data_IF_789883514678
#
_entry.id   IF_789883514678
#
_cell.length_a   1.000
_cell.length_b   1.000
_cell.length_c   1.000
_cell.angle_alpha   90.00
_cell.angle_beta   90.00
_cell.angle_gamma   90.00
#
_symmetry.space_group_name_H-M   'P 1'
#
loop_
_entity.id
_entity.type
_entity.pdbx_description
1 polymer ?
#
# COMPACT_ATOMS: atom_id res chain seq x y z
N UNK A 1 -27.37 -41.28 -40.76
CA UNK A 1 -25.79 -41.71 -39.89
C UNK A 1 -24.91 -40.79 -40.65
N UNK A 2 -23.90 -40.59 -40.42
CA UNK A 2 -22.37 -40.36 -41.25
C UNK A 2 -21.92 -41.55 -41.32
N UNK A 3 -21.66 -41.80 -42.74
CA UNK A 3 -20.71 -43.30 -42.90
C UNK A 3 -19.27 -42.59 -43.04
N UNK A 4 -18.27 -43.37 -42.76
CA UNK A 4 -16.92 -43.27 -43.35
C UNK A 4 -16.77 -43.50 -44.50
N UNK A 5 -15.90 -42.96 -44.87
CA UNK A 5 -15.45 -42.93 -46.60
C UNK A 5 -14.65 -44.74 -47.05
N UNK A 6 -15.33 -45.72 -47.43
CA UNK A 6 -14.93 -46.82 -48.14
C UNK A 6 -13.39 -46.97 -47.75
N UNK A 7 -12.77 -45.53 -47.88
CA UNK A 7 -11.27 -45.55 -48.47
C UNK A 7 -10.32 -44.71 -46.80
N UNK A 8 -11.08 -44.50 -45.89
CA UNK A 8 -10.37 -44.07 -44.51
C UNK A 8 -9.93 -45.08 -43.92
N UNK A 9 -8.35 -44.69 -43.83
CA UNK A 9 -7.52 -46.10 -43.34
C UNK A 9 -7.68 -45.71 -41.79
N UNK A 10 -7.17 -46.86 -40.87
CA UNK A 10 -7.03 -46.67 -39.48
C UNK A 10 -6.13 -45.43 -39.28
N UNK A 11 -5.52 -44.77 -40.32
CA UNK A 11 -4.57 -43.35 -39.70
C UNK A 11 -5.43 -42.80 -39.80
N UNK A 12 -6.20 -42.50 -40.62
CA UNK A 12 -6.75 -41.16 -41.02
C UNK A 12 -8.14 -40.97 -39.83
N UNK A 13 -8.52 -42.01 -38.96
CA UNK A 13 -9.63 -42.35 -38.08
C UNK A 13 -8.78 -41.90 -36.25
N UNK A 14 -7.56 -42.00 -36.50
CA UNK A 14 -6.41 -41.77 -35.59
C UNK A 14 -6.54 -40.51 -35.22
N UNK A 15 -6.32 -40.15 -36.96
CA UNK A 15 -5.90 -38.63 -37.01
C UNK A 15 -7.09 -37.72 -36.73
N UNK A 16 -8.48 -38.05 -37.14
CA UNK A 16 -9.48 -37.24 -36.76
C UNK A 16 -9.84 -37.39 -34.96
N UNK A 17 -10.03 -38.58 -34.72
CA UNK A 17 -10.24 -38.18 -33.33
C UNK A 17 -8.99 -37.87 -32.28
N UNK A 18 -7.67 -37.42 -33.00
CA UNK A 18 -6.53 -36.76 -32.15
C UNK A 18 -7.12 -35.02 -32.06
N UNK A 19 -7.47 -35.06 -33.70
CA UNK A 19 -7.69 -33.38 -33.91
C UNK A 19 -9.05 -33.56 -32.80
N UNK A 20 -9.91 -33.91 -32.73
CA UNK A 20 -11.24 -33.82 -31.60
C UNK A 20 -10.50 -33.65 -30.10
N UNK A 21 -10.05 -34.61 -29.56
CA UNK A 21 -9.18 -34.33 -28.36
C UNK A 21 -8.89 -33.12 -28.63
N UNK A 22 -7.65 -32.55 -29.04
CA UNK A 22 -7.08 -31.07 -28.82
C UNK A 22 -8.51 -29.92 -29.12
N UNK A 23 -9.53 -30.31 -30.02
CA UNK A 23 -10.60 -29.10 -29.74
C UNK A 23 -11.25 -29.28 -27.91
N UNK A 24 -11.50 -30.40 -27.61
CA UNK A 24 -11.93 -30.65 -26.49
C UNK A 24 -10.87 -30.18 -25.85
N UNK A 25 -10.08 -30.24 -25.39
CA UNK A 25 -8.75 -29.84 -24.51
C UNK A 25 -8.94 -27.91 -24.86
N UNK A 26 -8.82 -27.55 -25.80
CA UNK A 26 -8.87 -26.28 -25.99
C UNK A 26 -10.17 -25.08 -25.62
N UNK A 27 -11.09 -26.09 -25.58
CA UNK A 27 -12.65 -25.95 -24.69
C UNK A 27 -12.21 -25.46 -23.48
N UNK A 28 -12.00 -26.82 -22.96
CA UNK A 28 -11.42 -27.07 -21.17
C UNK A 28 -10.67 -25.85 -21.19
N UNK A 29 -9.67 -26.15 -21.55
CA UNK A 29 -8.79 -24.71 -21.31
C UNK A 29 -9.44 -23.38 -21.27
N UNK A 30 -10.10 -22.72 -22.08
CA UNK A 30 -10.67 -21.49 -22.62
C UNK A 30 -11.47 -21.48 -21.16
N UNK A 31 -12.81 -22.55 -20.54
CA UNK A 31 -13.37 -22.69 -19.62
C UNK A 31 -12.41 -22.25 -18.05
N UNK A 32 -11.49 -22.86 -18.44
CA UNK A 32 -10.63 -23.10 -16.95
C UNK A 32 -9.71 -21.75 -16.76
N UNK A 33 -9.51 -20.72 -17.78
CA UNK A 33 -8.75 -19.55 -17.54
C UNK A 33 -9.88 -18.73 -17.46
N UNK A 34 -11.15 -18.71 -18.19
CA UNK A 34 -12.36 -17.76 -18.54
C UNK A 34 -11.48 -16.76 -19.21
N UNK A 35 -12.22 -15.72 -18.99
CA UNK A 35 -11.85 -14.01 -20.12
C UNK A 35 -10.94 -13.65 -19.38
N UNK A 36 -9.23 -13.41 -20.80
CA UNK A 36 -10.02 -13.32 -21.74
C UNK A 36 -10.05 -14.38 -23.01
N UNK A 37 -9.71 -15.38 -22.72
CA UNK A 37 -9.97 -16.52 -23.46
C UNK A 37 -11.09 -16.83 -23.56
N UNK A 38 -11.51 -17.53 -25.22
CA UNK A 38 -12.22 -18.12 -25.11
C UNK A 38 -12.30 -19.53 -26.09
N UNK A 39 -13.43 -20.66 -26.18
CA UNK A 39 -13.20 -21.67 -26.52
C UNK A 39 -13.22 -21.25 -28.28
N UNK A 40 -14.21 -20.27 -29.11
CA UNK A 40 -13.39 -20.36 -30.36
C UNK A 40 -12.31 -19.74 -30.54
N UNK A 41 -11.26 -19.67 -29.70
CA UNK A 41 -10.38 -19.04 -30.26
C UNK A 41 -9.05 -19.78 -30.17
N UNK A 42 -7.97 -19.84 -31.49
CA UNK A 42 -7.04 -20.66 -31.49
C UNK A 42 -6.07 -20.42 -30.48
N UNK A 43 -5.21 -21.79 -30.12
CA UNK A 43 -4.46 -22.08 -29.22
C UNK A 43 -3.18 -20.92 -28.76
N UNK A 44 -2.91 -20.44 -30.20
CA UNK A 44 -2.08 -19.35 -29.89
C UNK A 44 -2.69 -17.79 -29.69
N UNK A 45 -3.45 -17.65 -30.57
CA UNK A 45 -4.78 -16.63 -29.26
C UNK A 45 -4.72 -16.89 -27.52
N UNK A 46 -5.32 -18.14 -27.41
CA UNK A 46 -5.16 -18.11 -25.95
C UNK A 46 -3.43 -17.72 -25.19
N UNK A 47 -2.84 -18.16 -25.83
CA UNK A 47 -1.41 -18.07 -25.41
C UNK A 47 -0.92 -16.48 -25.30
N UNK A 48 -1.32 -16.27 -26.09
CA UNK A 48 -1.34 -14.54 -26.75
C UNK A 48 -2.35 -13.54 -25.27
N UNK A 49 -3.10 -14.10 -25.07
CA UNK A 49 -4.06 -13.10 -24.40
C UNK A 49 -3.70 -13.93 -22.95
N UNK A 50 -3.33 -15.09 -22.15
CA UNK A 50 -3.09 -15.16 -20.95
C UNK A 50 -1.75 -14.74 -20.88
N UNK A 51 -0.39 -14.40 -21.66
CA UNK A 51 0.79 -13.42 -21.53
C UNK A 51 0.16 -12.17 -21.72
N UNK A 52 -0.54 -11.43 -22.11
CA UNK A 52 -0.92 -10.35 -21.75
C UNK A 52 -1.87 -9.80 -20.46
N UNK A 53 -2.53 -11.00 -19.84
CA UNK A 53 -3.42 -11.16 -18.68
C UNK A 53 -2.52 -10.99 -17.61
N UNK A 54 -1.10 -11.39 -18.06
CA UNK A 54 -0.25 -11.93 -16.77
C UNK A 54 0.59 -10.31 -16.97
N UNK A 55 1.42 -9.79 -17.65
CA UNK A 55 1.88 -8.52 -18.01
C UNK A 55 0.97 -7.42 -17.61
N UNK A 56 -0.24 -7.82 -17.67
CA UNK A 56 -1.41 -6.78 -16.78
C UNK A 56 -1.24 -6.85 -15.95
N UNK A 57 -1.44 -8.32 -14.59
CA UNK A 57 -0.95 -8.39 -12.99
C UNK A 57 0.02 -7.74 -13.16
N UNK A 58 1.49 -8.00 -13.91
CA UNK A 58 2.73 -7.36 -13.39
C UNK A 58 2.77 -6.08 -13.23
N UNK A 59 2.29 -5.29 -14.24
CA UNK A 59 2.02 -3.59 -13.95
C UNK A 59 0.82 -3.37 -13.21
N UNK A 60 0.27 -4.00 -12.58
CA UNK A 60 -1.23 -3.61 -11.71
C UNK A 60 0.04 -3.98 -10.44
N UNK A 61 0.63 -4.81 -10.15
CA UNK A 61 1.40 -5.10 -8.58
C UNK A 61 2.57 -3.80 -8.75
N UNK A 62 2.62 -3.21 -9.87
CA UNK A 62 4.59 -2.35 -10.10
C UNK A 62 3.49 -1.32 -9.40
N UNK A 63 2.21 -0.83 -10.41
CA UNK A 63 1.51 0.37 -9.71
C UNK A 63 0.96 0.52 -8.36
N UNK A 64 1.14 -0.56 -7.82
CA UNK A 64 1.14 -0.96 -6.22
C UNK A 64 2.11 -0.75 -5.24
N UNK A 65 3.75 -0.90 -6.00
CA UNK A 65 4.94 -0.31 -5.20
C UNK A 65 5.48 -1.77 -4.95
N UNK A 66 4.66 -2.89 -5.90
CA UNK A 66 5.44 -4.45 -5.73
C UNK A 66 6.32 -4.76 -6.86
N UNK A 67 7.40 -4.50 -6.93
CA UNK A 67 8.24 -4.78 -8.32
C UNK A 67 7.84 -6.29 -8.99
N UNK A 68 7.40 -6.12 -9.85
CA UNK A 68 6.89 -7.56 -11.12
C UNK A 68 7.24 -7.37 -12.04
N UNK A 69 7.92 -8.72 -13.14
CA UNK A 69 7.47 -8.64 -14.45
C UNK A 69 6.55 -9.64 -15.12
N UNK A 70 6.33 -9.24 -15.95
CA UNK A 70 5.35 -10.38 -16.97
C UNK A 70 5.86 -11.83 -17.27
N UNK A 71 7.15 -11.91 -17.02
CA UNK A 71 7.91 -13.19 -17.31
C UNK A 71 8.18 -13.97 -16.23
N UNK A 72 7.91 -13.41 -15.18
CA UNK A 72 7.69 -14.14 -13.34
C UNK A 72 6.26 -15.31 -14.10
N UNK A 73 6.71 -16.28 -13.00
CA UNK A 73 5.70 -17.31 -13.13
C UNK A 73 4.12 -16.63 -12.65
N UNK A 74 3.42 -17.18 -13.00
CA UNK A 74 1.63 -16.69 -12.61
C UNK A 74 1.56 -17.07 -10.86
N UNK A 75 2.35 -18.22 -10.14
CA UNK A 75 2.38 -18.70 -8.92
C UNK A 75 3.10 -17.46 -8.17
N UNK A 76 4.55 -16.75 -8.46
CA UNK A 76 5.08 -15.73 -8.07
C UNK A 76 3.95 -14.45 -8.01
N UNK A 77 3.33 -14.36 -9.29
CA UNK A 77 2.78 -12.85 -9.33
C UNK A 77 1.78 -13.11 -8.45
N UNK A 78 0.78 -14.30 -8.00
CA UNK A 78 -0.14 -14.14 -7.26
C UNK A 78 0.27 -13.87 -5.77
N UNK A 79 1.77 -14.58 -5.04
CA UNK A 79 2.27 -14.55 -4.05
C UNK A 79 2.58 -12.97 -3.65
N UNK A 80 2.89 -12.00 -5.04
CA UNK A 80 2.93 -10.65 -4.85
C UNK A 80 2.02 -10.06 -4.26
N UNK A 81 0.27 -10.13 -4.59
CA UNK A 81 -0.67 -9.72 -4.35
C UNK A 81 -0.51 -10.11 -2.95
N UNK A 82 0.04 -11.03 -2.11
CA UNK A 82 -0.30 -11.38 -0.69
C UNK A 82 0.62 -10.38 0.13
N UNK A 83 1.69 -10.27 -0.64
CA UNK A 83 2.83 -9.20 0.11
C UNK A 83 2.18 -7.90 -0.04
N UNK A 84 1.61 -7.21 -0.92
CA UNK A 84 0.89 -5.90 -0.65
C UNK A 84 0.71 -4.83 -0.13
N UNK A 85 1.98 -4.21 0.27
CA UNK A 85 2.08 -3.22 1.47
C UNK A 85 0.38 -2.72 1.51
N UNK A 86 0.01 -2.78 2.76
CA UNK A 86 -1.38 -2.38 3.27
C UNK A 86 -1.24 -0.88 3.83
N UNK A 87 -2.00 0.00 3.76
CA UNK A 87 -2.02 1.21 4.15
C UNK A 87 -2.44 1.10 5.36
N UNK A 88 -1.84 1.65 6.48
CA UNK A 88 -2.33 1.63 7.83
C UNK A 88 -2.67 3.51 8.37
N UNK A 89 -3.87 3.73 9.09
CA UNK A 89 -3.63 4.95 9.52
C UNK A 89 -4.51 4.48 11.08
N UNK A 90 -4.06 5.39 11.91
CA UNK A 90 -4.97 5.72 13.37
C UNK A 90 -5.40 6.65 13.84
N UNK A 91 -6.20 7.32 14.59
CA UNK A 91 -6.83 8.51 14.69
C UNK A 91 -6.87 7.78 16.61
N UNK A 92 -5.85 8.88 17.16
CA UNK A 92 -6.13 8.86 18.90
C UNK A 92 -5.46 9.92 19.56
N UNK A 93 -6.64 10.26 20.40
CA UNK A 93 -6.78 11.53 21.19
C UNK A 93 -5.34 11.46 22.48
N UNK A 94 -4.38 11.79 22.69
CA UNK A 94 -3.47 11.72 23.49
C UNK A 94 -3.77 12.88 24.55
N UNK A 95 -2.84 12.39 25.72
CA UNK A 95 -2.88 13.97 27.21
C UNK A 95 -1.22 14.14 26.58
N UNK A 96 -1.57 15.59 26.60
CA UNK A 96 0.24 16.71 26.32
C UNK A 96 0.62 16.11 27.63
N UNK A 97 1.63 16.10 28.16
CA UNK A 97 2.75 15.83 29.08
C UNK A 97 3.73 17.19 29.11
N UNK A 98 4.21 17.86 30.14
CA UNK A 98 5.21 18.67 30.72
C UNK A 98 4.78 20.06 30.36
N UNK A 99 5.49 20.98 30.77
CA UNK A 99 5.51 22.65 30.64
C UNK A 99 6.12 23.54 30.66
N UNK A 100 5.89 24.46 30.07
CA UNK A 100 7.24 25.56 29.99
C UNK A 100 8.16 25.24 29.15
N UNK A 101 7.56 25.28 27.71
CA UNK A 101 8.66 25.21 26.62
C UNK A 101 8.85 23.88 26.36
N UNK A 102 8.56 22.58 26.71
CA UNK A 102 8.97 21.26 26.43
C UNK A 102 8.05 20.44 26.73
N UNK A 103 6.56 20.26 25.79
CA UNK A 103 4.97 19.19 25.75
C UNK A 103 5.89 18.23 25.27
N UNK A 104 5.16 17.14 25.52
CA UNK A 104 5.02 16.23 24.39
C UNK A 104 4.06 15.28 24.69
N UNK A 105 3.50 14.31 23.52
CA UNK A 105 2.81 13.52 23.30
C UNK A 105 3.24 12.19 23.10
N UNK A 106 2.83 11.27 23.88
CA UNK A 106 2.69 10.04 23.69
C UNK A 106 2.33 9.21 23.35
N UNK A 107 1.84 8.40 22.21
CA UNK A 107 1.43 7.31 21.94
C UNK A 107 1.65 5.92 21.95
N UNK A 108 1.31 4.97 22.15
CA UNK A 108 1.73 3.25 22.58
C UNK A 108 0.74 2.37 21.50
N UNK A 109 1.10 1.17 21.49
CA UNK A 109 0.20 0.14 21.22
C UNK A 109 -0.23 0.27 19.45
N UNK A 110 0.54 1.26 18.41
CA UNK A 110 0.27 0.53 17.47
C UNK A 110 0.69 -0.62 17.00
N UNK A 111 0.25 -0.96 15.54
CA UNK A 111 0.24 -2.29 14.65
C UNK A 111 1.23 -2.02 13.49
N UNK A 112 2.16 -0.46 13.35
CA UNK A 112 2.85 -0.68 12.60
C UNK A 112 3.23 0.93 13.14
N UNK A 113 4.03 0.93 12.27
CA UNK A 113 5.76 2.05 12.21
C UNK A 113 5.05 3.05 11.70
N UNK A 114 4.57 4.78 11.96
CA UNK A 114 3.99 5.66 11.27
C UNK A 114 5.16 5.94 10.56
N UNK A 115 4.72 6.51 9.03
CA UNK A 115 5.82 7.61 8.52
C UNK A 115 5.04 9.36 8.36
N UNK A 116 3.65 9.21 8.50
CA UNK A 116 3.70 10.63 8.81
C UNK A 116 2.49 10.69 10.25
N UNK A 117 2.99 11.61 10.72
CA UNK A 117 2.20 11.61 11.84
C UNK A 117 1.67 13.26 12.02
N UNK A 118 0.11 13.80 11.99
CA UNK A 118 -0.09 14.79 12.25
C UNK A 118 -0.27 15.37 13.72
N UNK A 119 -0.09 16.21 14.63
CA UNK A 119 -0.74 16.17 15.69
C UNK A 119 -0.75 17.51 16.04
N UNK A 120 -2.55 17.88 16.16
CA UNK A 120 -3.48 19.27 16.73
C UNK A 120 -3.68 18.84 18.25
N UNK A 121 -2.98 20.39 18.59
CA UNK A 121 -3.21 20.50 20.34
C UNK A 121 -3.68 21.72 20.38
N UNK A 122 -4.42 22.18 21.47
CA UNK A 122 -4.70 23.82 22.04
C UNK A 122 -3.96 24.26 22.95
N UNK A 123 -3.31 25.50 22.62
CA UNK A 123 -2.47 25.72 23.70
C UNK A 123 -3.23 27.00 24.63
N UNK A 124 -2.88 26.49 25.67
CA UNK A 124 -4.18 27.15 26.77
C UNK A 124 -3.39 28.52 26.92
N UNK A 125 -2.42 28.89 26.69
CA UNK A 125 -1.45 30.20 26.64
C UNK A 125 -2.40 31.49 25.67
N UNK A 126 -3.16 31.43 24.72
CA UNK A 126 -3.01 31.75 23.62
C UNK A 126 -4.92 31.31 23.28
N UNK A 127 -5.21 30.41 23.33
CA UNK A 127 -6.59 29.96 22.75
C UNK A 127 -6.43 29.32 21.23
N UNK A 128 -5.20 29.15 20.88
CA UNK A 128 -5.10 28.48 19.69
C UNK A 128 -5.02 27.65 19.18
N UNK A 129 -5.72 27.06 17.95
CA UNK A 129 -5.06 25.41 17.80
C UNK A 129 -3.88 25.52 16.97
N UNK A 130 -2.45 24.26 17.19
CA UNK A 130 -1.74 24.38 17.34
C UNK A 130 -1.57 23.03 16.41
N UNK A 131 -0.80 23.34 15.09
CA UNK A 131 -0.52 21.71 13.96
C UNK A 131 0.93 21.38 13.99
N UNK A 132 1.23 20.41 14.12
CA UNK A 132 2.51 19.99 14.32
C UNK A 132 2.33 18.24 13.04
N UNK A 133 3.48 18.54 11.97
CA UNK A 133 3.82 17.42 11.32
C UNK A 133 4.84 16.35 11.58
N UNK A 134 5.12 15.18 11.68
CA UNK A 134 5.72 14.83 11.98
C UNK A 134 6.26 13.60 10.67
N UNK A 135 7.76 12.73 10.00
CA UNK A 135 7.54 11.98 8.71
C UNK A 135 9.21 11.55 9.86
N UNK A 136 8.72 10.10 9.22
CA UNK A 136 9.25 9.19 9.88
C UNK A 136 11.19 9.10 9.05
N UNK A 137 11.22 9.41 8.19
CA UNK A 137 12.40 9.27 7.18
C UNK A 137 12.53 10.75 6.61
N UNK A 138 13.46 11.57 7.09
CA UNK A 138 14.08 12.35 6.35
C UNK A 138 15.86 12.00 6.06
N UNK A 139 16.28 11.93 4.75
CA UNK A 139 17.47 11.78 4.30
C UNK A 139 18.90 11.96 5.25
N UNK A 140 18.89 12.78 6.45
CA UNK A 140 20.07 13.26 6.77
C UNK A 140 20.06 12.82 8.35
N UNK A 141 20.81 11.72 8.40
CA UNK A 141 21.39 10.93 9.70
C UNK A 141 20.91 11.03 10.86
N UNK A 142 19.15 11.62 11.10
CA UNK A 142 18.69 11.72 12.85
C UNK A 142 17.45 11.60 11.84
N UNK A 143 16.45 11.12 12.36
CA UNK A 143 15.13 10.52 12.37
C UNK A 143 14.53 12.24 12.77
N UNK A 144 14.82 13.72 11.06
CA UNK A 144 14.63 14.63 11.32
C UNK A 144 13.16 15.00 11.40
N UNK A 145 12.65 15.57 12.06
CA UNK A 145 10.71 16.12 12.61
C UNK A 145 10.93 17.35 12.03
N UNK A 146 10.72 17.58 11.28
CA UNK A 146 10.20 18.98 10.32
C UNK A 146 9.09 19.19 11.15
N UNK A 147 9.24 20.10 12.59
CA UNK A 147 7.87 20.35 13.03
C UNK A 147 7.30 21.88 12.81
N UNK A 148 5.84 21.30 12.49
CA UNK A 148 5.40 22.21 12.74
C UNK A 148 4.85 23.61 11.42
N UNK A 149 3.38 23.57 10.82
CA UNK A 149 3.34 24.28 10.18
C UNK A 149 1.22 24.68 11.25
N UNK A 150 1.68 26.20 11.99
CA UNK A 150 1.45 26.30 12.40
C UNK A 150 0.40 27.19 11.45
N UNK A 151 -1.24 27.54 11.54
CA UNK A 151 -2.01 28.01 10.50
C UNK A 151 -2.83 29.09 11.59
N UNK A 152 -1.92 30.13 11.98
CA UNK A 152 -3.04 30.99 12.69
C UNK A 152 -3.94 31.91 11.90
N UNK A 153 -5.24 31.51 12.95
CA UNK A 153 -6.47 32.59 12.46
C UNK A 153 -6.97 33.96 12.47
N UNK A 154 -5.89 34.70 13.13
CA UNK A 154 -5.45 36.39 13.27
C UNK A 154 -4.29 36.88 13.10
N UNK A 155 -3.66 36.71 11.70
CA UNK A 155 -3.06 37.81 11.03
C UNK A 155 -1.63 38.10 11.37
N UNK A 156 -1.13 37.32 12.39
CA UNK A 156 0.02 37.16 12.66
C UNK A 156 0.86 36.52 12.29
N UNK A 157 2.23 36.60 11.42
CA UNK A 157 2.62 35.21 10.69
C UNK A 157 3.93 35.01 11.71
N UNK A 158 3.96 33.71 12.31
CA UNK A 158 4.57 33.61 13.49
C UNK A 158 5.59 31.98 12.91
N UNK A 159 6.55 32.80 12.24
CA UNK A 159 8.02 31.75 11.40
C UNK A 159 8.55 30.50 12.40
N UNK A 160 8.34 29.33 12.66
CA UNK A 160 8.91 28.37 13.49
C UNK A 160 9.90 27.54 12.94
N UNK A 161 10.81 27.29 14.12
CA UNK A 161 11.67 26.49 13.34
C UNK A 161 11.94 24.96 13.24
N UNK A 162 12.39 23.98 13.17
CA UNK A 162 12.13 22.88 12.93
C UNK A 162 13.26 22.36 14.09
N UNK A 163 12.40 21.84 15.21
CA UNK A 163 13.18 21.44 16.25
C UNK A 163 13.49 19.66 16.53
N UNK A 164 14.81 19.50 16.50
CA UNK A 164 15.11 18.23 16.40
C UNK A 164 14.72 16.87 17.34
N UNK A 165 13.79 16.00 17.28
CA UNK A 165 13.21 15.53 18.33
C UNK A 165 13.62 14.46 18.97
N UNK A 166 14.59 13.65 18.54
CA UNK A 166 16.16 13.02 19.04
C UNK A 166 16.61 13.02 20.18
N UNK A 167 17.04 15.08 20.05
CA UNK A 167 17.93 15.47 21.65
C UNK A 167 16.58 15.60 23.00
N UNK A 168 15.83 15.26 22.96
CA UNK A 168 15.08 15.13 24.38
C UNK A 168 14.51 13.62 24.33
N UNK A 169 14.66 12.58 23.59
CA UNK A 169 14.30 11.05 23.70
C UNK A 169 12.85 10.82 23.14
N UNK A 170 12.70 11.67 22.16
CA UNK A 170 11.69 11.36 21.17
C UNK A 170 11.99 10.06 20.66
N UNK A 171 10.86 9.42 20.01
CA UNK A 171 11.13 8.02 19.17
C UNK A 171 9.96 7.96 18.17
N UNK A 172 10.06 7.16 16.95
CA UNK A 172 8.66 6.98 16.10
C UNK A 172 9.14 5.17 15.88
N UNK A 173 8.50 4.58 16.63
CA UNK A 173 8.85 2.94 16.12
C UNK A 173 7.60 2.06 15.46
N UNK A 174 7.33 0.47 15.31
CA UNK A 174 6.62 0.24 15.07
C UNK A 174 5.39 -0.48 16.31
N UNK A 175 5.76 0.44 17.73
CA UNK A 175 4.67 0.06 18.88
C UNK A 175 4.14 1.55 19.41
N UNK A 176 4.65 2.73 18.85
CA UNK A 176 3.97 4.23 19.26
C UNK A 176 5.10 4.88 18.94
N UNK A 177 4.45 6.18 19.22
CA UNK A 177 6.07 7.28 19.19
C UNK A 177 5.73 8.06 20.31
N UNK A 178 6.89 9.02 20.80
CA UNK A 178 6.86 10.21 21.72
C UNK A 178 7.46 11.20 20.71
N UNK A 179 6.66 12.47 20.84
CA UNK A 179 7.34 13.85 20.10
C UNK A 179 6.74 15.01 20.54
N UNK A 180 7.81 15.45 20.76
CA UNK A 180 8.26 16.98 21.26
C UNK A 180 7.16 17.98 20.59
N UNK A 181 6.59 18.61 20.91
CA UNK A 181 5.32 19.64 20.71
C UNK A 181 5.50 20.87 21.24
N UNK A 182 4.87 22.01 20.88
CA UNK A 182 5.42 23.17 20.80
C UNK A 182 4.74 23.36 22.65
N UNK A 183 4.86 24.28 23.42
CA UNK A 183 4.86 24.49 24.89
C UNK A 183 2.80 24.39 24.86
N UNK A 184 2.42 23.85 25.60
CA UNK A 184 1.08 23.62 25.75
C UNK A 184 0.70 23.64 27.30
N UNK A 185 -0.42 23.25 27.92
CA UNK A 185 -0.57 23.51 28.92
C UNK A 185 -0.27 22.02 29.12
N UNK A 186 0.18 21.29 30.58
CA UNK A 186 -0.34 20.26 30.66
C UNK A 186 -1.11 19.13 31.07
N UNK A 187 -1.49 18.52 30.58
CA UNK A 187 -3.16 18.06 30.65
C UNK A 187 -3.93 17.93 29.47
N UNK A 188 -3.63 18.93 28.38
CA UNK A 188 -4.31 19.21 27.55
C UNK A 188 -4.78 18.37 26.36
N UNK A 189 -5.38 18.02 25.82
CA UNK A 189 -5.46 17.19 24.96
C UNK A 189 -5.18 16.89 23.28
N UNK A 190 -4.56 16.39 23.10
CA UNK A 190 -4.03 16.46 21.50
C UNK A 190 -4.55 15.31 20.29
N UNK A 191 -4.81 15.61 19.19
CA UNK A 191 -5.39 14.75 18.93
C UNK A 191 -4.42 14.27 17.51
N UNK A 192 -4.20 13.33 16.89
CA UNK A 192 -2.84 12.38 16.37
C UNK A 192 -3.76 11.87 15.03
N UNK A 193 -3.51 12.29 14.12
CA UNK A 193 -3.51 11.28 12.29
C UNK A 193 -2.31 10.74 12.46
N UNK A 194 -2.26 9.80 12.00
CA UNK A 194 -1.44 8.49 12.20
C UNK A 194 -1.44 8.11 11.16
N UNK A 195 -0.10 7.48 10.27
CA UNK A 195 -0.12 6.75 8.72
C UNK A 195 1.09 6.19 8.46
N UNK A 196 1.02 4.96 8.09
CA UNK A 196 2.15 4.00 7.53
C UNK A 196 2.55 4.43 6.21
#
# INVERSE_FOLDING_TARGET
>A
MAKLPSTATIKDIIAALQQMECINQKTDLAATVGSPASASDAVATIITKLQNAKNSLAANLTAKGQSATGTESLQSLANKVNSLPVKKWATVTATVEGGGGNSTVTVSGLTFKPSLIIVKHRNGANNGDFWALYFANFPNAYDTVLTTISAITDGSQDTYNAKNNTANGGYINSSGFKLFIQSSTPGTQATCWIYE
#
